data_IF_927740002549
#
_entry.id   IF_927740002549
#
_cell.length_a   1.000
_cell.length_b   1.000
_cell.length_c   1.000
_cell.angle_alpha   90.00
_cell.angle_beta   90.00
_cell.angle_gamma   90.00
#
_symmetry.space_group_name_H-M   'P 1'
#
loop_
_entity.id
_entity.type
_entity.pdbx_description
1 polymer ?
#
# COMPACT_ATOMS: atom_id res chain seq x y z
N UNK A 1 29.68 15.07 -22.16
CA UNK A 1 29.48 16.55 -21.30
C UNK A 1 27.85 15.72 -21.03
N UNK A 2 28.02 15.46 -20.10
CA UNK A 2 27.20 14.34 -19.55
C UNK A 2 26.05 15.42 -18.53
N UNK A 3 24.82 15.56 -18.92
CA UNK A 3 24.50 16.93 -17.71
C UNK A 3 24.07 16.58 -16.73
N UNK A 4 24.29 17.28 -15.14
CA UNK A 4 24.17 16.93 -14.10
C UNK A 4 22.44 15.81 -13.97
N UNK A 5 22.18 14.67 -13.63
CA UNK A 5 20.85 13.89 -14.07
C UNK A 5 20.09 14.93 -13.07
N UNK A 6 19.02 15.57 -13.52
CA UNK A 6 17.90 16.31 -11.91
C UNK A 6 17.57 14.65 -11.41
N UNK A 7 18.14 15.21 -9.60
CA UNK A 7 17.55 14.36 -8.92
C UNK A 7 16.52 13.69 -9.25
N UNK A 8 15.35 14.31 -9.52
CA UNK A 8 14.08 13.99 -9.50
C UNK A 8 13.81 14.21 -10.87
N UNK A 9 13.60 12.69 -12.25
CA UNK A 9 12.92 13.02 -13.40
C UNK A 9 11.66 13.77 -13.59
N UNK A 10 11.31 14.59 -14.61
CA UNK A 10 9.93 15.04 -14.64
C UNK A 10 8.60 13.83 -15.22
N UNK A 11 7.66 13.83 -14.32
CA UNK A 11 6.67 12.66 -13.95
C UNK A 11 5.98 12.57 -15.41
N UNK A 12 5.80 11.78 -15.30
CA UNK A 12 4.93 11.00 -17.06
C UNK A 12 3.58 12.18 -16.58
N UNK A 13 3.50 12.90 -18.28
CA UNK A 13 2.13 13.30 -17.95
C UNK A 13 1.17 12.65 -19.32
N UNK A 14 -0.02 12.91 -19.03
CA UNK A 14 -1.46 12.03 -19.89
C UNK A 14 -1.41 10.37 -19.20
N UNK A 15 -1.13 9.46 -20.31
CA UNK A 15 -1.51 8.49 -19.55
C UNK A 15 -0.09 7.79 -18.63
N UNK A 16 -0.72 6.45 -17.95
CA UNK A 16 -0.07 5.85 -17.40
C UNK A 16 0.83 4.73 -18.70
N UNK A 17 2.28 4.59 -18.15
CA UNK A 17 3.07 3.87 -18.71
C UNK A 17 3.03 2.34 -17.77
N UNK A 18 2.95 1.56 -19.05
CA UNK A 18 2.62 -0.18 -18.81
C UNK A 18 3.77 -0.65 -17.72
N UNK A 19 5.07 0.54 -18.03
CA UNK A 19 5.96 -0.08 -17.54
C UNK A 19 6.41 0.67 -16.15
N UNK A 20 6.90 0.28 -14.98
CA UNK A 20 6.83 0.63 -13.89
C UNK A 20 8.46 1.38 -13.92
N UNK A 21 8.04 2.61 -13.63
CA UNK A 21 9.53 3.69 -13.68
C UNK A 21 9.94 4.28 -12.82
N UNK A 22 10.47 5.41 -12.56
CA UNK A 22 11.50 5.74 -11.37
C UNK A 22 10.38 6.30 -10.17
N UNK A 23 8.59 6.98 -10.73
CA UNK A 23 7.97 7.32 -10.20
C UNK A 23 7.57 6.01 -8.77
N UNK A 24 6.73 4.71 -9.53
CA UNK A 24 6.78 4.07 -9.00
C UNK A 24 7.57 3.30 -7.99
N UNK A 25 8.96 3.17 -8.41
CA UNK A 25 9.63 2.50 -7.49
C UNK A 25 10.06 3.52 -5.90
N UNK A 26 9.66 4.61 -6.76
CA UNK A 26 9.84 5.93 -5.60
C UNK A 26 8.75 5.83 -4.59
N UNK A 27 7.30 5.36 -5.15
CA UNK A 27 6.67 5.34 -4.03
C UNK A 27 7.04 3.73 -3.69
N UNK A 28 7.49 2.78 -4.04
CA UNK A 28 7.34 1.39 -3.45
C UNK A 28 8.65 1.36 -2.49
N UNK A 29 9.87 2.42 -2.61
CA UNK A 29 11.07 2.72 -1.60
C UNK A 29 10.57 3.47 -0.31
N UNK A 30 9.53 4.25 -1.17
CA UNK A 30 9.21 5.41 0.32
C UNK A 30 10.12 6.08 0.94
N UNK A 31 10.83 7.08 -0.01
CA UNK A 31 12.04 7.74 0.29
C UNK A 31 11.73 8.98 1.28
N UNK A 32 10.18 9.36 1.77
CA UNK A 32 9.63 10.85 2.13
C UNK A 32 9.94 9.98 3.48
N UNK A 33 10.31 11.00 4.71
CA UNK A 33 9.83 11.00 6.23
C UNK A 33 8.75 10.77 6.82
N UNK A 34 7.74 10.66 6.27
CA UNK A 34 6.61 10.70 6.52
C UNK A 34 6.19 9.75 6.50
N UNK A 35 6.49 8.51 5.30
CA UNK A 35 6.07 7.63 5.16
C UNK A 35 6.72 6.55 5.64
N UNK A 36 7.97 6.43 6.17
CA UNK A 36 9.20 5.54 6.45
C UNK A 36 8.37 5.14 8.07
N UNK A 37 7.97 6.02 8.79
CA UNK A 37 7.30 5.17 10.12
C UNK A 37 5.97 4.67 9.66
N UNK A 38 5.26 5.06 8.93
CA UNK A 38 4.17 4.22 8.62
C UNK A 38 4.12 3.00 8.20
N UNK A 39 5.22 2.91 7.13
CA UNK A 39 5.81 1.70 6.06
C UNK A 39 6.20 0.56 7.41
N UNK A 40 6.79 1.10 8.17
CA UNK A 40 7.24 0.22 9.37
C UNK A 40 6.06 -0.49 10.11
N UNK A 41 5.18 -0.35 10.21
CA UNK A 41 4.06 -0.69 11.27
C UNK A 41 3.09 -1.87 10.23
N UNK A 42 2.58 -2.51 10.60
CA UNK A 42 2.23 -3.60 10.20
C UNK A 42 0.75 -3.40 10.30
N UNK A 43 -0.28 -3.95 8.88
CA UNK A 43 -1.75 -3.80 9.02
C UNK A 43 -1.90 -2.27 8.75
N UNK A 44 -0.70 -1.22 8.66
CA UNK A 44 -1.16 -0.09 7.58
C UNK A 44 -1.53 -0.32 6.14
N UNK A 45 -1.85 0.46 5.46
CA UNK A 45 -2.39 0.52 4.26
C UNK A 45 -1.63 0.58 3.33
N UNK A 46 -0.43 1.26 3.55
CA UNK A 46 1.20 1.24 3.07
C UNK A 46 1.84 0.24 3.22
N UNK A 47 2.04 -0.18 4.36
CA UNK A 47 2.91 -1.58 4.52
C UNK A 47 2.18 -3.10 4.00
N UNK A 48 1.21 -2.82 3.77
CA UNK A 48 0.44 -4.07 2.80
C UNK A 48 0.44 -3.75 1.38
N UNK A 49 0.75 -2.38 0.85
CA UNK A 49 0.64 -2.41 -0.71
C UNK A 49 1.85 -2.35 -1.28
N UNK A 50 3.00 -2.75 -0.05
CA UNK A 50 4.91 -2.65 -0.52
C UNK A 50 4.73 -4.13 -0.74
N UNK A 51 3.75 -5.06 -0.69
CA UNK A 51 4.01 -6.04 -0.97
C UNK A 51 3.32 -6.72 -2.39
N UNK A 52 2.53 -5.59 -2.80
CA UNK A 52 2.07 -5.40 -4.09
C UNK A 52 3.10 -5.46 -5.40
N UNK A 53 2.91 -6.52 -6.40
CA UNK A 53 3.67 -5.79 -7.55
C UNK A 53 3.42 -4.27 -8.09
N UNK A 54 4.70 -3.98 -8.31
CA UNK A 54 4.38 -2.24 -9.27
C UNK A 54 4.08 -3.29 -10.76
N UNK A 55 2.95 -2.08 -11.31
CA UNK A 55 2.33 -2.55 -12.69
C UNK A 55 2.29 -1.44 -13.82
N UNK A 56 2.86 -0.12 -13.14
CA UNK A 56 2.73 1.17 -13.78
C UNK A 56 3.46 2.11 -13.45
N UNK A 57 3.86 3.02 -14.21
CA UNK A 57 4.19 4.08 -14.08
C UNK A 57 3.11 4.94 -13.95
N UNK A 58 2.82 5.97 -12.93
CA UNK A 58 2.07 6.87 -12.77
C UNK A 58 2.03 8.00 -13.45
N UNK A 59 1.15 8.37 -14.67
CA UNK A 59 0.59 9.36 -15.60
C UNK A 59 -0.25 10.46 -14.84
N UNK A 60 0.49 12.03 -15.10
CA UNK A 60 -0.09 12.76 -14.06
C UNK A 60 -0.86 14.02 -15.30
N UNK A 61 -2.12 14.16 -14.51
CA UNK A 61 -3.13 15.48 -15.60
C UNK A 61 -2.25 16.42 -15.99
N UNK A 62 -1.32 16.78 -14.69
CA UNK A 62 -1.14 18.66 -14.99
C UNK A 62 0.75 18.43 -15.25
N UNK A 63 1.56 18.45 -16.28
CA UNK A 63 2.95 18.88 -15.86
C UNK A 63 3.26 19.77 -14.08
N UNK A 64 4.33 18.91 -14.01
CA UNK A 64 5.27 19.37 -12.54
C UNK A 64 6.61 19.03 -13.07
N UNK A 65 7.25 20.11 -12.24
CA UNK A 65 9.05 19.44 -12.56
C UNK A 65 8.93 18.05 -11.16
N UNK A 66 10.02 17.58 -11.59
CA UNK A 66 9.86 16.40 -10.66
C UNK A 66 10.34 16.64 -9.07
N UNK A 67 11.11 17.93 -8.92
CA UNK A 67 11.17 18.15 -7.48
C UNK A 67 9.65 18.70 -6.53
N UNK A 68 9.16 19.40 -7.55
CA UNK A 68 7.79 20.11 -7.03
C UNK A 68 6.80 18.78 -6.51
N UNK A 69 6.72 18.28 -7.33
CA UNK A 69 6.14 16.53 -7.48
C UNK A 69 6.40 15.91 -6.41
N UNK A 70 7.81 15.62 -6.22
CA UNK A 70 8.57 14.74 -4.61
C UNK A 70 8.14 15.74 -3.69
N UNK A 71 8.15 17.04 -3.46
CA UNK A 71 7.61 17.52 -2.22
C UNK A 71 6.42 17.57 -2.26
N UNK A 72 5.25 17.49 -2.89
CA UNK A 72 4.06 17.55 -2.96
C UNK A 72 3.91 16.35 -2.31
N UNK A 73 4.52 14.79 -3.06
CA UNK A 73 3.93 13.76 -2.22
C UNK A 73 4.59 13.77 -1.12
N UNK A 74 5.93 13.99 -0.33
CA UNK A 74 5.69 13.97 1.11
C UNK A 74 5.05 14.95 1.31
N UNK A 75 4.00 15.67 1.60
CA UNK A 75 3.59 16.52 2.48
C UNK A 75 2.49 15.60 3.57
N UNK A 76 1.87 14.72 2.67
CA UNK A 76 1.01 13.91 3.53
C UNK A 76 1.17 12.23 3.29
N UNK A 77 1.03 11.51 4.06
CA UNK A 77 0.71 10.06 3.89
C UNK A 77 -0.33 9.59 2.96
N UNK A 78 -1.33 10.56 3.05
CA UNK A 78 -2.20 9.93 1.98
C UNK A 78 -2.07 9.99 0.53
N UNK A 79 -1.02 10.93 0.09
CA UNK A 79 -0.29 11.34 -1.10
C UNK A 79 0.81 10.28 -1.73
N UNK A 80 1.56 9.41 -0.29
CA UNK A 80 2.18 8.63 -0.75
C UNK A 80 1.71 7.14 -0.56
N UNK A 81 0.60 7.17 -0.25
CA UNK A 81 -0.50 6.35 -0.59
C UNK A 81 -1.13 6.37 -1.59
N UNK A 82 -1.45 6.86 -2.02
CA UNK A 82 -2.34 7.52 -3.38
C UNK A 82 -1.36 7.36 -4.07
N UNK A 83 -0.28 7.75 -4.13
CA UNK A 83 1.01 7.64 -5.21
C UNK A 83 1.14 5.67 -5.64
N UNK A 84 1.43 5.22 -4.77
CA UNK A 84 1.67 3.45 -4.54
C UNK A 84 0.74 2.72 -4.68
N UNK A 85 -0.79 3.05 -4.73
CA UNK A 85 -2.02 2.96 -4.99
C UNK A 85 -1.96 2.77 -6.43
N UNK A 86 -1.72 4.17 -7.15
CA UNK A 86 -1.78 4.37 -8.97
C UNK A 86 -0.39 3.39 -9.33
N UNK A 87 0.34 3.24 -8.61
CA UNK A 87 1.67 2.41 -9.27
C UNK A 87 1.30 0.62 -9.04
N UNK A 88 0.78 0.35 -7.50
CA UNK A 88 0.25 -1.06 -7.62
C UNK A 88 -1.63 -1.48 -8.20
N UNK A 89 -2.02 -1.01 -8.01
CA UNK A 89 -3.73 -1.01 -8.41
C UNK A 89 -4.38 -1.59 -9.48
N UNK A 90 -5.59 -1.94 -9.56
CA UNK A 90 -5.98 -1.88 -10.78
C UNK A 90 -7.42 -0.87 -11.05
N UNK A 91 -6.42 -0.73 -12.50
CA UNK A 91 -7.56 0.11 -13.46
C UNK A 91 -8.37 0.35 -13.37
N UNK A 92 -9.23 1.24 -13.22
CA UNK A 92 -10.94 1.36 -13.46
C UNK A 92 -11.30 1.68 -14.67
N UNK A 93 -11.81 1.45 -15.49
CA UNK A 93 -12.44 2.13 -17.46
C UNK A 93 -13.21 3.31 -16.90
N UNK A 94 -12.43 4.35 -17.83
CA UNK A 94 -13.37 5.78 -17.52
C UNK A 94 -14.55 5.67 -16.83
N UNK A 95 -15.67 4.91 -17.88
CA UNK A 95 -16.72 4.84 -17.43
C UNK A 95 -17.25 4.44 -16.49
N UNK A 96 -16.73 3.51 -16.04
CA UNK A 96 -16.90 2.87 -14.67
C UNK A 96 -15.84 3.47 -13.66
N UNK A 97 -14.68 4.66 -13.38
CA UNK A 97 -14.46 5.27 -12.55
C UNK A 97 -15.41 5.96 -11.94
N UNK A 98 -14.95 6.46 -10.36
CA UNK A 98 -16.20 7.30 -9.62
C UNK A 98 -15.96 8.51 -10.27
N UNK A 99 -17.50 9.41 -9.72
CA UNK A 99 -17.59 10.46 -10.35
C UNK A 99 -16.64 11.75 -10.62
N UNK A 100 -15.29 11.87 -9.32
CA UNK A 100 -14.46 12.55 -8.89
C UNK A 100 -13.63 12.42 -10.42
N UNK A 101 -13.50 11.60 -10.94
CA UNK A 101 -12.45 11.00 -11.77
C UNK A 101 -12.89 11.00 -13.06
N UNK A 102 -14.06 10.85 -13.04
CA UNK A 102 -14.82 10.95 -14.47
C UNK A 102 -14.62 12.57 -14.91
N UNK A 103 -14.97 13.45 -13.94
CA UNK A 103 -14.75 14.67 -13.73
C UNK A 103 -13.04 15.05 -14.41
N UNK A 104 -12.11 14.31 -14.23
CA UNK A 104 -10.64 14.53 -14.51
C UNK A 104 -10.34 15.01 -13.45
N UNK A 105 -10.77 14.93 -11.98
CA UNK A 105 -10.40 15.63 -10.95
C UNK A 105 -9.40 14.70 -10.02
N UNK A 106 -8.20 15.06 -9.44
CA UNK A 106 -7.53 14.38 -8.84
C UNK A 106 -6.04 14.49 -9.81
N UNK A 107 -4.85 14.41 -9.27
CA UNK A 107 -3.35 14.35 -10.03
C UNK A 107 -3.40 13.50 -11.43
N UNK A 108 -3.39 12.17 -10.92
CA UNK A 108 -3.34 11.10 -11.79
C UNK A 108 -4.77 10.85 -12.80
N UNK A 109 -3.84 10.64 -14.35
CA UNK A 109 -5.02 10.44 -15.23
C UNK A 109 -5.91 9.55 -15.21
N UNK A 110 -5.48 8.46 -14.78
CA UNK A 110 -6.30 6.89 -14.57
C UNK A 110 -6.76 6.49 -13.07
N UNK A 111 -8.56 6.22 -12.79
CA UNK A 111 -9.13 6.20 -11.76
C UNK A 111 -8.21 4.60 -11.23
N UNK A 112 -8.00 4.36 -10.20
CA UNK A 112 -6.72 3.34 -9.87
C UNK A 112 -7.18 2.98 -8.08
N UNK A 113 -7.71 1.48 -7.80
CA UNK A 113 -8.08 0.97 -6.67
C UNK A 113 -7.25 -0.04 -5.99
N UNK A 114 -7.08 -0.23 -5.05
CA UNK A 114 -6.23 -1.12 -4.39
C UNK A 114 -7.30 -2.61 -4.09
N UNK A 115 -8.03 -3.29 -5.20
CA UNK A 115 -8.97 -4.46 -5.04
C UNK A 115 -9.10 -5.01 -4.00
N UNK A 116 -7.85 -5.74 -3.84
CA UNK A 116 -7.69 -6.62 -2.73
C UNK A 116 -7.41 -6.24 -1.35
N UNK A 117 -7.50 -4.84 -1.34
CA UNK A 117 -7.30 -4.06 0.31
C UNK A 117 -8.77 -2.89 0.18
N UNK A 118 -9.61 -3.06 -0.15
CA UNK A 118 -10.73 -2.38 -0.28
C UNK A 118 -11.36 -1.80 0.75
N UNK A 119 -11.27 -3.29 1.99
CA UNK A 119 -11.21 -3.11 3.40
C UNK A 119 -10.50 -2.19 4.48
N UNK A 120 -8.90 -1.76 3.84
CA UNK A 120 -7.80 -0.78 3.86
C UNK A 120 -8.44 0.74 3.57
N UNK A 121 -8.81 0.14 1.90
CA UNK A 121 -8.90 1.65 1.49
C UNK A 121 -10.53 1.33 0.39
N UNK A 122 -10.71 2.41 1.22
CA UNK A 122 -12.51 2.79 0.91
C UNK A 122 -12.51 3.69 -1.23
N UNK A 123 -11.44 4.22 -1.41
CA UNK A 123 -11.17 5.37 -2.48
C UNK A 123 -10.51 4.52 -3.53
N UNK A 124 -10.59 5.79 -4.52
CA UNK A 124 -8.82 5.48 -5.52
C UNK A 124 -7.97 6.57 -4.75
N UNK A 125 -6.99 6.12 -6.14
CA UNK A 125 -6.04 6.62 -5.97
C UNK A 125 -6.11 8.52 -5.80
N UNK A 126 -6.82 9.08 -6.97
CA UNK A 126 -7.22 10.50 -6.94
C UNK A 126 -7.80 11.10 -5.83
N UNK A 127 -9.10 10.07 -5.41
CA UNK A 127 -9.81 10.86 -4.44
C UNK A 127 -8.92 10.66 -2.68
N UNK A 128 -7.82 9.46 -2.46
CA UNK A 128 -7.37 9.38 -1.43
C UNK A 128 -6.34 10.24 -1.40
N UNK A 129 -5.52 11.15 -2.51
CA UNK A 129 -4.82 12.12 -2.93
C UNK A 129 -5.21 13.19 -1.76
N UNK A 130 -4.42 13.89 -1.16
CA UNK A 130 -4.71 15.26 -0.69
C UNK A 130 -5.92 14.70 0.70
N UNK A 131 -5.89 13.39 0.79
CA UNK A 131 -7.28 13.31 1.65
C UNK A 131 -8.34 13.78 1.71
N UNK A 132 -8.97 13.71 0.35
CA UNK A 132 -10.16 14.06 -0.29
C UNK A 132 -11.30 12.96 -0.49
N UNK A 133 -11.06 11.55 0.17
CA UNK A 133 -11.56 10.85 0.33
C UNK A 133 -13.17 10.28 0.20
N UNK A 134 -13.79 11.69 0.78
CA UNK A 134 -15.25 11.79 0.76
C UNK A 134 -16.15 12.28 -0.82
N UNK A 135 -15.09 12.73 -1.45
CA UNK A 135 -15.63 13.04 -2.70
C UNK A 135 -15.57 11.57 -3.56
N UNK A 136 -15.48 10.30 -3.07
CA UNK A 136 -15.35 9.51 -3.89
C UNK A 136 -16.42 8.50 -4.40
N UNK A 137 -17.58 8.11 -4.92
CA UNK A 137 -18.39 7.75 -4.99
C UNK A 137 -18.37 6.53 -4.74
N UNK A 138 -17.13 5.74 -4.65
CA UNK A 138 -16.62 4.47 -4.29
C UNK A 138 -16.86 4.04 -3.05
N UNK A 139 -16.93 4.82 -2.34
CA UNK A 139 -17.28 4.82 -0.76
C UNK A 139 -18.67 3.86 -0.82
N UNK A 140 -19.92 4.50 -1.55
CA UNK A 140 -21.67 4.37 -1.30
C UNK A 140 -21.54 3.40 -2.74
N UNK A 141 -20.73 3.25 -3.57
CA UNK A 141 -21.14 2.38 -4.93
C UNK A 141 -19.58 1.55 -4.98
N UNK A 142 -19.47 0.67 -5.11
CA UNK A 142 -18.45 0.12 -4.75
C UNK A 142 -18.13 -0.48 -6.34
N UNK A 143 -16.76 -0.25 -6.86
CA UNK A 143 -16.73 -0.29 -8.30
C UNK A 143 -17.16 -2.37 -8.37
N UNK A 144 -17.54 -2.38 -9.79
CA UNK A 144 -18.01 -3.89 -10.12
C UNK A 144 -16.63 -4.58 -10.50
N UNK A 145 -16.04 -4.93 -9.96
CA UNK A 145 -15.03 -6.30 -10.02
C UNK A 145 -14.82 -6.62 -11.41
N UNK A 146 -14.18 -5.90 -12.18
CA UNK A 146 -13.90 -7.23 -13.23
C UNK A 146 -12.93 -7.63 -12.86
N UNK A 147 -12.84 -8.89 -12.65
CA UNK A 147 -11.77 -10.15 -12.26
C UNK A 147 -11.18 -10.02 -13.81
N UNK A 148 -9.89 -9.97 -14.01
CA UNK A 148 -8.99 -10.04 -15.23
C UNK A 148 -8.72 -11.25 -14.83
N UNK A 149 -9.20 -12.48 -15.20
CA UNK A 149 -8.51 -13.55 -15.30
C UNK A 149 -7.66 -13.90 -16.25
N UNK A 150 -6.41 -13.97 -16.29
CA UNK A 150 -5.87 -14.29 -17.74
C UNK A 150 -6.10 -15.44 -17.73
N UNK A 151 -6.84 -15.75 -19.24
CA UNK A 151 -6.84 -17.06 -19.82
C UNK A 151 -5.69 -17.06 -20.48
N UNK A 152 -4.42 -17.92 -20.43
CA UNK A 152 -3.80 -18.48 -21.62
C UNK A 152 -3.17 -19.69 -20.99
N UNK A 153 -3.62 -20.68 -21.72
CA UNK A 153 -3.33 -22.17 -21.44
C UNK A 153 -4.00 -22.38 -20.69
N UNK A 154 -4.61 -23.71 -21.24
CA UNK A 154 -4.69 -25.53 -20.35
C UNK A 154 -3.84 -25.58 -19.93
N UNK A 155 -3.68 -26.54 -18.73
CA UNK A 155 -3.16 -27.80 -18.65
C UNK A 155 -4.66 -28.53 -17.83
N UNK A 156 -4.34 -30.12 -18.50
CA UNK A 156 -5.14 -30.76 -18.34
C UNK A 156 -5.93 -30.50 -16.54
N UNK A 157 -7.19 -31.04 -16.29
CA UNK A 157 -7.53 -30.57 -15.12
C UNK A 157 -7.05 -31.98 -14.36
N UNK A 158 -6.86 -31.55 -13.05
CA UNK A 158 -6.77 -32.61 -11.79
C UNK A 158 -8.17 -32.99 -11.41
N UNK A 159 -8.34 -34.34 -11.05
CA UNK A 159 -9.75 -34.85 -10.55
C UNK A 159 -10.70 -34.06 -9.78
N UNK A 160 -11.55 -34.12 -10.25
CA UNK A 160 -12.62 -32.95 -9.82
C UNK A 160 -13.41 -33.83 -8.17
N UNK A 161 -12.20 -34.30 -7.21
CA UNK A 161 -12.45 -35.16 -5.84
C UNK A 161 -12.63 -34.50 -4.96
N UNK A 162 -11.98 -33.06 -5.13
CA UNK A 162 -12.35 -32.10 -3.37
C UNK A 162 -13.57 -31.26 -3.88
N UNK A 163 -14.35 -31.40 -2.73
CA UNK A 163 -15.95 -30.56 -2.29
C UNK A 163 -15.46 -29.36 -1.84
N UNK A 164 -16.44 -28.32 -1.56
CA UNK A 164 -16.22 -27.09 -1.35
C UNK A 164 -16.63 -26.96 -0.31
N UNK A 165 -15.28 -26.78 0.45
CA UNK A 165 -15.27 -26.59 2.12
C UNK A 165 -16.64 -25.89 2.63
N UNK A 166 -17.46 -26.77 3.72
CA UNK A 166 -18.70 -25.96 4.14
C UNK A 166 -18.30 -24.96 5.08
N UNK A 167 -19.30 -24.11 5.31
CA UNK A 167 -19.48 -22.25 5.98
C UNK A 167 -18.64 -22.64 7.10
N UNK A 168 -19.13 -24.05 7.92
CA UNK A 168 -18.80 -23.95 8.60
C UNK A 168 -16.88 -24.87 9.30
N UNK A 169 -16.20 -25.08 8.45
CA UNK A 169 -15.21 -25.53 8.21
C UNK A 169 -14.44 -24.50 7.78
N UNK A 170 -14.81 -23.19 7.40
CA UNK A 170 -14.33 -21.95 7.20
C UNK A 170 -14.33 -21.28 8.86
N UNK A 171 -15.08 -21.67 9.15
CA UNK A 171 -15.36 -20.98 10.56
C UNK A 171 -14.49 -21.77 11.78
N UNK A 172 -14.56 -22.79 11.68
CA UNK A 172 -13.41 -23.84 12.66
C UNK A 172 -12.06 -23.51 11.99
N UNK A 173 -11.37 -22.87 10.47
CA UNK A 173 -10.27 -22.78 10.05
C UNK A 173 -10.05 -21.02 10.97
N UNK A 174 -11.03 -20.91 10.54
CA UNK A 174 -10.69 -18.67 10.89
C UNK A 174 -10.48 -18.71 12.48
N UNK A 175 -11.17 -20.06 13.27
CA UNK A 175 -10.93 -19.87 15.09
C UNK A 175 -9.63 -20.27 15.27
N UNK A 176 -9.54 -21.27 14.81
CA UNK A 176 -7.49 -21.57 14.62
C UNK A 176 -6.66 -20.75 14.26
N UNK A 177 -6.93 -20.32 13.40
CA UNK A 177 -5.96 -18.77 12.67
C UNK A 177 -5.85 -17.99 14.20
N UNK A 178 -7.06 -17.73 14.70
CA UNK A 178 -7.33 -16.19 15.62
C UNK A 178 -6.46 -17.01 16.49
N UNK A 179 -6.63 -18.19 16.93
CA UNK A 179 -6.14 -18.78 18.34
C UNK A 179 -4.22 -18.64 17.90
N UNK A 180 -4.12 -19.05 17.16
CA UNK A 180 -2.53 -19.02 16.49
C UNK A 180 -2.44 -17.77 17.04
N UNK A 181 -2.43 -16.83 15.80
CA UNK A 181 -2.20 -15.37 16.02
C UNK A 181 -2.12 -14.98 17.57
N UNK A 182 -3.34 -14.90 18.61
CA UNK A 182 -3.34 -14.58 19.61
C UNK A 182 -2.38 -15.43 20.72
N UNK A 183 -1.51 -16.64 20.42
CA UNK A 183 -0.60 -17.38 21.05
C UNK A 183 0.79 -16.48 20.56
N UNK A 184 0.62 -16.11 19.48
CA UNK A 184 2.27 -15.15 18.94
C UNK A 184 2.20 -14.01 19.36
N UNK A 185 0.81 -13.37 19.40
CA UNK A 185 0.92 -12.20 20.56
C UNK A 185 1.13 -11.93 22.11
N UNK A 186 0.64 -13.16 22.43
CA UNK A 186 1.16 -13.47 23.77
C UNK A 186 2.70 -13.89 23.95
N UNK A 187 3.28 -14.48 22.69
CA UNK A 187 4.49 -14.68 23.34
C UNK A 187 5.77 -13.41 22.98
N UNK A 188 5.29 -12.30 22.04
CA UNK A 188 5.67 -10.74 21.54
C UNK A 188 5.94 -10.32 22.86
N UNK A 189 4.25 -10.23 23.75
CA UNK A 189 4.39 -9.79 24.57
C UNK A 189 5.32 -9.84 25.91
N UNK A 190 5.22 -11.45 26.46
CA UNK A 190 6.64 -11.50 26.85
C UNK A 190 8.02 -11.72 26.62
N UNK A 191 8.19 -11.73 25.56
CA UNK A 191 9.68 -10.84 24.85
C UNK A 191 9.89 -9.53 25.46
N UNK A 192 9.00 -8.59 25.30
CA UNK A 192 9.15 -7.10 25.42
C UNK A 192 9.13 -6.97 27.17
N UNK A 193 8.62 -7.79 27.72
CA UNK A 193 8.63 -7.66 28.90
C UNK A 193 10.04 -7.97 29.68
N UNK A 194 10.40 -8.92 28.96
CA UNK A 194 12.15 -9.86 29.53
C UNK A 194 13.09 -8.51 29.22
N UNK A 195 12.57 -7.99 27.68
CA UNK A 195 13.55 -7.15 27.25
C UNK A 195 13.34 -6.02 28.42
N UNK A 196 12.33 -5.15 28.91
CA UNK A 196 12.07 -4.50 29.60
C UNK A 196 12.95 -4.45 30.76
N UNK A 197 13.05 -5.77 31.40
CA UNK A 197 13.64 -6.24 32.77
C UNK A 197 15.46 -5.95 32.49
N UNK A 198 15.56 -6.67 31.52
CA UNK A 198 16.81 -6.99 31.06
C UNK A 198 17.18 -5.38 31.10
N UNK A 199 16.90 -4.38 30.34
CA UNK A 199 17.04 -3.05 30.36
C UNK A 199 17.40 -1.86 31.37
N UNK A 200 16.46 -2.45 32.32
CA UNK A 200 16.45 -1.92 33.90
C UNK A 200 17.86 -2.75 34.55
N UNK A 201 17.82 -3.87 34.42
CA UNK A 201 18.74 -4.85 35.49
C UNK A 201 20.52 -4.03 34.63
N UNK A 202 20.78 -4.11 33.51
CA UNK A 202 21.74 -3.21 32.97
C UNK A 202 21.74 -1.78 33.55
N UNK A 203 20.96 -1.14 33.55
CA UNK A 203 20.91 0.12 34.44
C UNK A 203 21.64 0.05 35.91
N UNK A 204 20.87 -0.72 36.25
CA UNK A 204 21.62 -1.10 37.73
C UNK A 204 23.37 -1.51 38.08
N UNK A 205 23.27 -2.17 36.94
CA UNK A 205 25.02 -2.69 36.74
C UNK A 205 25.65 -1.20 36.58
N UNK A 206 25.37 -0.75 35.68
CA UNK A 206 26.03 1.05 35.09
C UNK A 206 26.03 1.80 36.02
N UNK A 207 25.02 2.13 36.77
CA UNK A 207 24.62 2.56 38.15
C UNK A 207 25.71 2.38 39.48
N UNK A 208 26.09 1.17 39.44
CA UNK A 208 26.87 0.71 40.53
C UNK A 208 28.21 0.69 40.27
N UNK A 209 28.71 0.38 38.97
CA UNK A 209 30.12 0.82 38.15
C UNK A 209 30.50 2.68 38.46
N UNK A 210 29.98 2.84 38.41
CA UNK A 210 30.12 4.57 38.23
C UNK A 210 29.97 5.10 39.61
N UNK A 211 29.77 4.28 40.86
CA UNK A 211 29.94 4.50 42.43
C UNK A 211 30.88 3.99 42.74
N UNK A 212 31.99 3.20 41.93
CA UNK A 212 33.26 1.74 42.70
C UNK A 212 34.52 3.59 41.72
N UNK A 213 34.46 4.08 40.84
CA UNK A 213 35.41 4.83 40.37
C UNK A 213 35.37 6.57 41.01
#
# INVERSE_FOLDING_TARGET
MESPAEAYPVPVVGEDEDQPGFWAHSALNNPWPRGRRVRERPGTLLHTLQTAPLRREPGLRTLKNGEDFYYTIGTKTANIEALLVQSVGERIDIREACDFCQLSQGPFTSCVIAAGLRHLLLTCANCHWGSKGKQCSFITQPPIAHTAIPQTATPEMPDMSEMPKTLKELDETLAKEILARDSVMALLHDHDRRIEELVATKAIMQASEQEHC
#
